data_IF_864055590124
#
_entry.id   IF_864055590124
#
_cell.length_a   1.000
_cell.length_b   1.000
_cell.length_c   1.000
_cell.angle_alpha   90.00
_cell.angle_beta   90.00
_cell.angle_gamma   90.00
#
_symmetry.space_group_name_H-M   'P 1'
#
loop_
_entity.id
_entity.type
_entity.pdbx_description
1 polymer ?
#
# COMPACT_ATOMS: atom_id res chain seq x y z
N UNK A 1 27.92 18.03 -8.19
CA UNK A 1 28.22 18.18 -7.06
C UNK A 1 27.07 16.39 -6.38
N UNK A 2 27.77 16.03 -5.56
CA UNK A 2 27.81 15.09 -4.36
C UNK A 2 27.30 13.48 -4.73
N UNK A 3 27.68 12.32 -5.21
CA UNK A 3 26.76 10.99 -5.02
C UNK A 3 27.21 10.59 -3.73
N UNK A 4 27.32 11.47 -3.04
CA UNK A 4 27.45 10.94 -1.03
C UNK A 4 26.47 11.11 -0.27
N UNK A 5 25.47 12.42 -0.90
CA UNK A 5 24.15 12.62 -0.30
C UNK A 5 23.26 11.51 -0.56
N UNK A 6 23.17 11.09 -1.89
CA UNK A 6 21.95 9.82 -2.39
C UNK A 6 21.70 8.60 -1.38
N UNK A 7 22.95 8.11 -0.81
CA UNK A 7 22.81 7.18 -0.36
C UNK A 7 22.28 7.04 1.05
N UNK A 8 22.37 7.80 1.99
CA UNK A 8 21.60 8.15 3.31
C UNK A 8 19.63 7.99 3.15
N UNK A 9 20.01 9.25 2.18
CA UNK A 9 18.34 9.00 1.69
C UNK A 9 17.69 8.33 1.21
N UNK A 10 18.19 7.42 0.32
CA UNK A 10 17.76 5.78 -0.44
C UNK A 10 17.67 5.44 0.75
N UNK A 11 18.81 5.06 1.68
CA UNK A 11 18.82 3.95 2.72
C UNK A 11 17.83 3.96 3.85
N UNK A 12 17.25 5.64 4.33
CA UNK A 12 16.60 6.38 5.18
C UNK A 12 14.84 6.28 4.62
N UNK A 13 14.72 6.31 3.48
CA UNK A 13 13.28 5.88 2.75
C UNK A 13 12.97 4.25 2.65
N UNK A 14 14.20 3.62 2.46
CA UNK A 14 13.98 1.94 2.22
C UNK A 14 14.05 1.24 3.93
N UNK A 15 14.20 2.15 5.36
CA UNK A 15 13.71 1.33 6.07
C UNK A 15 12.50 1.82 6.19
N UNK A 16 11.83 3.42 5.70
CA UNK A 16 10.80 3.62 6.38
C UNK A 16 9.35 2.82 5.45
N UNK A 17 10.06 2.50 3.87
CA UNK A 17 8.98 1.81 3.21
C UNK A 17 8.92 0.19 3.98
N UNK A 18 9.98 -0.31 4.07
CA UNK A 18 10.01 -1.46 4.57
C UNK A 18 8.81 -1.60 6.45
N UNK A 19 8.79 -0.28 6.88
CA UNK A 19 8.14 -0.43 8.41
C UNK A 19 6.49 0.28 7.64
N UNK A 20 6.30 1.35 7.12
CA UNK A 20 5.22 1.76 6.89
C UNK A 20 4.69 1.34 5.40
N UNK A 21 4.87 0.62 4.07
CA UNK A 21 4.41 0.74 2.95
C UNK A 21 5.22 1.80 2.01
N UNK A 22 5.17 1.38 0.97
CA UNK A 22 5.80 2.46 -0.24
C UNK A 22 4.91 3.36 -0.19
N UNK A 23 4.04 3.75 -0.43
CA UNK A 23 3.00 5.07 -0.32
C UNK A 23 3.27 5.47 1.30
N UNK A 24 2.81 4.81 2.17
CA UNK A 24 2.53 5.57 3.24
C UNK A 24 4.12 6.28 3.43
N UNK A 25 5.28 6.19 3.41
CA UNK A 25 6.69 6.36 3.42
C UNK A 25 7.10 7.59 2.21
N UNK A 26 6.60 7.32 1.61
CA UNK A 26 6.15 8.21 0.24
C UNK A 26 5.31 9.54 0.86
N UNK A 27 4.27 9.65 1.15
CA UNK A 27 3.37 10.51 1.54
C UNK A 27 4.15 11.30 2.82
N UNK A 28 4.91 10.69 3.46
CA UNK A 28 5.31 11.22 4.82
C UNK A 28 6.74 11.90 4.14
N UNK A 29 7.22 11.11 3.96
CA UNK A 29 8.70 12.11 3.00
C UNK A 29 8.07 13.03 2.68
N UNK A 30 7.21 13.53 1.56
CA UNK A 30 6.64 14.34 1.16
C UNK A 30 6.20 15.55 2.02
N UNK A 31 5.38 15.56 3.22
CA UNK A 31 5.00 15.97 3.73
C UNK A 31 5.85 16.66 4.55
N UNK A 32 7.03 15.49 5.10
CA UNK A 32 7.98 16.19 5.60
C UNK A 32 8.95 17.38 5.09
N UNK A 33 8.72 17.22 3.70
CA UNK A 33 9.92 17.98 2.70
C UNK A 33 8.62 19.49 2.42
N UNK A 34 7.98 19.28 2.13
CA UNK A 34 7.17 20.42 1.90
C UNK A 34 7.13 21.19 3.10
N UNK A 35 6.71 20.67 4.37
CA UNK A 35 6.99 21.43 5.54
C UNK A 35 7.83 22.46 5.55
N UNK A 36 9.05 21.87 5.44
CA UNK A 36 10.67 22.48 5.97
C UNK A 36 10.77 23.35 4.16
N UNK A 37 10.72 22.93 3.48
CA UNK A 37 11.03 23.61 2.12
C UNK A 37 10.06 23.81 0.75
N UNK A 38 8.53 23.29 1.13
CA UNK A 38 8.03 23.35 0.31
C UNK A 38 7.91 22.66 -0.66
N UNK A 39 7.57 23.12 -2.37
CA UNK A 39 7.89 22.73 -3.58
C UNK A 39 8.87 22.05 -3.68
N UNK A 40 9.96 23.23 -4.18
CA UNK A 40 11.71 22.91 -4.17
C UNK A 40 12.39 21.61 -3.38
N UNK A 41 11.59 21.81 -1.77
CA UNK A 41 12.46 20.35 -1.43
C UNK A 41 11.82 19.10 -1.60
N UNK A 42 10.57 19.44 -2.24
CA UNK A 42 9.61 17.76 -2.78
C UNK A 42 11.15 17.63 -3.93
N UNK A 43 11.07 18.51 -4.87
CA UNK A 43 11.39 18.55 -5.90
C UNK A 43 12.92 17.82 -6.01
N UNK A 44 13.93 18.30 -4.82
CA UNK A 44 14.65 17.78 -4.44
C UNK A 44 14.99 16.32 -3.88
N UNK A 45 13.68 16.15 -3.11
CA UNK A 45 13.28 14.65 -2.90
C UNK A 45 13.09 13.64 -4.26
N UNK A 46 12.33 14.16 -4.96
CA UNK A 46 11.79 13.52 -6.42
C UNK A 46 13.24 13.05 -7.23
N UNK A 47 14.10 14.12 -7.26
CA UNK A 47 15.45 14.10 -8.09
C UNK A 47 16.65 13.12 -7.37
N UNK A 48 16.58 13.52 -5.97
CA UNK A 48 17.43 12.49 -5.29
C UNK A 48 17.20 10.94 -5.43
N UNK A 49 15.87 10.55 -5.19
CA UNK A 49 15.68 9.41 -4.79
C UNK A 49 14.32 8.72 -5.91
N UNK A 50 13.77 9.67 -6.56
CA UNK A 50 12.20 9.53 -7.34
C UNK A 50 13.35 8.04 -8.03
N UNK A 51 14.31 8.02 -8.94
CA UNK A 51 14.59 7.05 -9.88
C UNK A 51 14.65 5.68 -9.12
N UNK A 52 14.90 5.24 -8.28
CA UNK A 52 14.91 4.48 -7.46
C UNK A 52 13.80 3.99 -7.01
N UNK A 53 12.71 4.80 -6.31
CA UNK A 53 11.67 4.62 -5.84
C UNK A 53 10.66 4.63 -6.89
N UNK A 54 10.18 4.23 -7.60
CA UNK A 54 8.69 5.05 -8.56
C UNK A 54 7.46 5.50 -8.44
N UNK A 55 7.15 4.59 -7.01
CA UNK A 55 6.59 5.30 -6.05
C UNK A 55 6.51 6.73 -5.95
N UNK A 56 7.32 7.09 -4.70
CA UNK A 56 7.88 8.27 -4.49
C UNK A 56 7.79 8.97 -5.47
N UNK A 57 8.86 8.66 -6.74
CA UNK A 57 9.03 9.87 -7.87
C UNK A 57 7.27 10.18 -8.43
N UNK A 58 6.01 8.85 -8.71
CA UNK A 58 5.01 9.57 -9.16
C UNK A 58 3.95 10.00 -7.76
N UNK A 59 4.09 9.98 -7.01
CA UNK A 59 3.68 10.94 -5.55
C UNK A 59 4.01 12.22 -5.68
N UNK A 60 5.52 12.10 -5.57
CA UNK A 60 6.36 13.26 -5.71
C UNK A 60 5.69 14.43 -6.66
N UNK A 61 5.50 13.89 -7.93
CA UNK A 61 4.93 14.68 -9.48
C UNK A 61 3.98 15.21 -9.15
N UNK A 62 2.98 14.06 -8.35
CA UNK A 62 1.57 14.84 -8.44
C UNK A 62 1.13 15.50 -7.46
N UNK A 63 1.92 15.63 -6.35
CA UNK A 63 2.55 16.85 -5.20
C UNK A 63 2.84 17.97 -5.97
N UNK A 64 3.93 17.73 -6.86
CA UNK A 64 4.51 19.31 -7.42
C UNK A 64 3.38 19.73 -8.60
N UNK A 65 2.89 18.78 -8.69
CA UNK A 65 1.84 19.29 -10.26
C UNK A 65 0.54 20.10 -9.12
N UNK A 66 -0.04 19.71 -7.99
CA UNK A 66 -1.07 20.02 -7.39
C UNK A 66 -1.36 20.80 -6.41
N UNK A 67 0.14 20.67 -5.65
CA UNK A 67 0.44 21.05 -4.42
C UNK A 67 -0.31 20.45 -3.21
N UNK A 68 -0.67 19.26 -3.70
CA UNK A 68 -1.47 18.23 -2.22
C UNK A 68 -1.04 16.59 -2.77
N UNK A 69 -1.07 16.00 -1.58
CA UNK A 69 -1.19 14.45 -1.64
C UNK A 69 -2.49 14.01 -1.87
N UNK A 70 -3.06 13.10 -3.05
CA UNK A 70 -4.40 12.22 -3.30
C UNK A 70 -5.26 12.24 -1.63
N UNK A 71 -6.27 12.71 -1.20
CA UNK A 71 -6.94 12.28 -0.06
C UNK A 71 -6.58 10.15 -0.65
N UNK A 72 -6.76 9.29 0.88
CA UNK A 72 -6.81 8.04 0.22
C UNK A 72 -8.74 8.07 0.32
N UNK A 73 -9.22 7.22 -0.51
CA UNK A 73 -10.51 7.04 -0.10
C UNK A 73 -11.27 6.34 0.52
N UNK A 74 -10.67 6.47 2.12
CA UNK A 74 -11.13 5.84 3.40
C UNK A 74 -12.42 5.14 3.13
N UNK A 75 -13.70 6.36 3.01
CA UNK A 75 -14.83 6.08 3.62
C UNK A 75 -15.84 5.05 2.44
N UNK A 76 -14.64 4.64 1.52
CA UNK A 76 -15.63 3.52 0.26
C UNK A 76 -15.00 2.47 0.72
N UNK A 77 -13.85 2.23 1.63
CA UNK A 77 -12.83 0.77 1.70
C UNK A 77 -14.04 0.77 2.83
N UNK A 78 -14.13 1.62 4.01
CA UNK A 78 -14.83 1.38 5.05
C UNK A 78 -16.02 0.50 4.96
N UNK A 79 -16.65 1.52 4.28
CA UNK A 79 -18.19 0.91 3.72
C UNK A 79 -18.30 -0.56 2.87
N UNK A 80 -17.24 -0.34 2.41
CA UNK A 80 -17.36 -2.11 1.22
C UNK A 80 -17.22 -3.20 2.64
N UNK A 81 -16.07 -2.71 3.38
CA UNK A 81 -15.04 -3.60 4.21
C UNK A 81 -16.16 -3.88 5.47
N UNK A 82 -16.81 -3.06 5.89
CA UNK A 82 -17.61 -3.62 7.18
C UNK A 82 -18.99 -4.25 6.59
N UNK A 83 -19.34 -4.66 5.96
CA UNK A 83 -19.99 -5.94 5.12
C UNK A 83 -19.78 -7.46 5.08
N UNK A 84 -18.18 -7.44 5.54
CA UNK A 84 -18.03 -8.88 6.26
C UNK A 84 -17.62 -8.67 7.01
N UNK A 85 -17.06 -9.92 7.84
CA UNK A 85 -16.97 -10.31 8.93
C UNK A 85 -15.45 -10.50 9.28
N UNK A 86 -14.50 -10.84 8.36
CA UNK A 86 -13.08 -10.85 8.03
C UNK A 86 -12.54 -10.36 7.13
N UNK A 87 -11.60 -9.71 7.12
CA UNK A 87 -10.81 -8.81 6.74
C UNK A 87 -9.43 -9.57 6.33
N UNK A 88 -8.87 -10.20 4.75
CA UNK A 88 -7.33 -10.64 4.80
C UNK A 88 -6.82 -9.57 4.10
N UNK A 89 -5.70 -8.60 4.46
CA UNK A 89 -5.05 -7.66 4.18
C UNK A 89 -3.74 -8.38 3.14
N UNK A 90 -3.29 -7.99 2.56
CA UNK A 90 -2.34 -8.30 0.96
C UNK A 90 -1.36 -7.23 1.08
N UNK A 91 -0.26 -7.65 1.70
CA UNK A 91 0.72 -6.25 1.47
C UNK A 91 0.15 -5.38 3.02
N UNK A 92 1.08 -4.48 3.14
CA UNK A 92 0.90 -3.46 3.84
C UNK A 92 1.49 -1.37 3.70
N UNK A 93 0.43 -1.42 4.01
CA UNK A 93 0.75 0.47 4.22
C UNK A 93 -0.05 0.92 5.51
N UNK A 94 1.01 1.38 6.42
CA UNK A 94 0.17 2.12 7.72
C UNK A 94 -0.75 3.28 7.51
N UNK A 95 -0.74 4.22 6.88
CA UNK A 95 -1.61 5.22 6.59
C UNK A 95 -3.15 4.99 6.58
N UNK A 96 -3.89 3.87 5.46
CA UNK A 96 -5.18 2.89 5.12
C UNK A 96 -5.21 2.22 6.69
N UNK A 97 -3.77 1.19 6.85
CA UNK A 97 -4.66 0.74 7.90
C UNK A 97 -5.10 1.58 9.25
N UNK A 98 -4.38 2.79 9.22
CA UNK A 98 -4.49 3.53 10.45
C UNK A 98 -6.12 3.98 10.29
N UNK A 99 -6.13 4.24 9.54
CA UNK A 99 -8.08 4.89 9.02
C UNK A 99 -8.78 3.58 8.96
N UNK A 100 -8.30 2.61 8.59
CA UNK A 100 -8.98 1.43 9.19
C UNK A 100 -9.61 -0.09 10.11
N UNK A 101 -8.56 0.21 11.23
CA UNK A 101 -8.43 -0.02 12.33
C UNK A 101 -9.68 0.23 13.45
N UNK A 102 -9.88 1.94 13.28
CA UNK A 102 -10.48 2.38 14.23
C UNK A 102 -11.62 2.40 13.92
N UNK A 103 -12.21 2.49 12.26
CA UNK A 103 -13.17 2.21 12.34
C UNK A 103 -14.07 1.04 11.73
N UNK A 104 -13.43 -0.18 11.49
CA UNK A 104 -13.81 -1.90 11.49
C UNK A 104 -13.52 -2.59 12.65
N UNK A 105 -14.53 -1.94 13.72
CA UNK A 105 -14.48 -2.56 15.17
C UNK A 105 -14.77 -3.83 15.60
N UNK A 106 -15.67 -4.28 13.97
CA UNK A 106 -16.22 -5.39 14.63
C UNK A 106 -15.68 -6.37 13.83
N UNK A 107 -15.00 -5.97 12.99
CA UNK A 107 -14.21 -6.77 12.09
C UNK A 107 -12.92 -7.93 12.30
N UNK A 108 -12.68 -9.08 12.19
CA UNK A 108 -11.56 -9.41 12.38
C UNK A 108 -10.55 -9.16 10.95
N UNK A 109 -9.40 -8.31 11.43
CA UNK A 109 -8.32 -7.82 10.15
C UNK A 109 -6.87 -8.47 10.63
N UNK A 110 -6.71 -9.51 9.31
CA UNK A 110 -5.19 -10.39 9.13
C UNK A 110 -4.81 -9.50 8.55
N UNK A 111 -3.21 -9.06 8.47
CA UNK A 111 -2.69 -8.47 7.43
C UNK A 111 -1.55 -10.28 7.35
N UNK A 112 -1.32 -10.24 5.92
CA UNK A 112 0.01 -11.17 5.30
C UNK A 112 1.22 -10.67 5.57
N UNK A 113 1.91 -11.18 6.40
CA UNK A 113 3.30 -10.68 6.84
C UNK A 113 4.61 -11.43 5.81
N UNK A 114 3.97 -10.92 4.29
CA UNK A 114 5.06 -11.22 3.81
C UNK A 114 5.08 -9.91 2.61
N UNK A 115 6.17 -9.77 2.55
CA UNK A 115 6.62 -7.80 2.03
C UNK A 115 8.12 -8.42 1.33
N UNK A 116 8.18 -7.15 0.01
CA UNK A 116 9.18 -7.48 -0.60
C UNK A 116 10.57 -6.86 -0.08
N UNK A 117 9.70 -5.72 0.43
CA UNK A 117 11.18 -4.94 1.58
C UNK A 117 10.83 -5.50 3.22
N UNK A 118 12.26 -6.10 3.54
CA UNK A 118 12.45 -6.03 5.31
C UNK A 118 11.55 -5.13 5.98
N UNK A 119 10.64 -5.68 6.75
CA UNK A 119 10.27 -5.00 7.94
C UNK A 119 10.34 -6.11 9.60
N UNK A 120 10.01 -5.47 10.43
CA UNK A 120 9.82 -5.86 11.82
C UNK A 120 8.30 -6.54 11.81
N UNK A 121 7.68 -7.42 11.62
CA UNK A 121 6.14 -7.34 11.88
C UNK A 121 5.78 -7.34 12.83
N UNK A 122 6.40 -7.70 13.92
CA UNK A 122 6.08 -7.88 15.43
C UNK A 122 5.84 -6.45 16.02
N UNK A 123 7.18 -5.26 15.66
CA UNK A 123 6.61 -4.53 16.25
C UNK A 123 5.92 -3.51 15.59
N UNK A 124 5.90 -3.36 14.12
CA UNK A 124 4.43 -3.17 12.89
C UNK A 124 3.15 -3.43 13.78
N UNK A 125 3.44 -4.73 13.88
CA UNK A 125 1.79 -4.98 14.71
C UNK A 125 1.07 -4.82 16.04
N UNK A 126 2.36 -4.91 16.56
CA UNK A 126 2.46 -4.13 18.33
C UNK A 126 1.46 -2.80 18.35
N UNK A 127 2.06 -1.74 17.23
CA UNK A 127 1.10 -0.91 17.21
C UNK A 127 -0.41 -0.75 17.57
N UNK A 128 -0.85 -1.89 16.71
CA UNK A 128 -2.21 -2.01 16.81
C UNK A 128 -3.17 -2.41 17.59
N UNK A 129 -2.16 -2.80 18.92
CA UNK A 129 -2.83 -3.55 19.83
C UNK A 129 -3.48 -4.63 20.44
N UNK A 130 -2.96 -5.26 19.35
CA UNK A 130 -3.87 -6.80 19.21
C UNK A 130 -5.04 -6.79 18.08
N UNK A 131 -5.70 -5.44 17.92
CA UNK A 131 -6.76 -5.10 16.41
C UNK A 131 -6.36 -6.13 14.90
N UNK A 132 -4.81 -6.06 15.24
CA UNK A 132 -4.25 -6.55 13.91
C UNK A 132 -3.81 -7.65 13.94
N UNK A 133 -4.33 -9.31 13.08
CA UNK A 133 -3.02 -10.24 13.62
C UNK A 133 -2.51 -10.28 12.21
N UNK A 134 -1.69 -11.17 12.56
CA UNK A 134 -0.55 -11.84 11.60
C UNK A 134 -1.02 -12.53 10.97
N UNK A 135 -1.20 -13.06 9.89
CA UNK A 135 -1.06 -15.08 9.00
C UNK A 135 0.12 -14.36 7.83
N UNK A 136 0.41 -15.64 7.88
CA UNK A 136 1.25 -16.33 6.68
C UNK A 136 0.70 -16.43 5.57
N UNK A 137 1.21 -17.44 4.46
CA UNK A 137 0.78 -17.40 3.21
C UNK A 137 0.09 -18.74 3.54
N UNK A 138 0.54 -19.76 4.29
CA UNK A 138 -0.21 -21.06 4.36
C UNK A 138 -1.35 -21.46 5.40
N UNK A 139 -1.32 -20.11 6.21
CA UNK A 139 -2.85 -19.71 7.11
C UNK A 139 -3.73 -18.95 6.55
N UNK A 140 -3.57 -18.35 5.03
CA UNK A 140 -4.93 -17.40 4.48
C UNK A 140 -6.22 -18.22 4.54
N UNK A 141 -6.09 -19.71 3.89
CA UNK A 141 -6.94 -19.80 3.19
C UNK A 141 -8.40 -20.31 4.56
N UNK A 142 -7.26 -20.61 5.66
CA UNK A 142 -8.31 -20.99 6.80
C UNK A 142 -9.09 -19.52 7.20
N UNK A 143 -8.97 -18.65 6.19
CA UNK A 143 -9.64 -17.05 6.38
C UNK A 143 -10.47 -17.24 5.52
N UNK A 144 -10.58 -17.74 4.51
CA UNK A 144 -11.66 -17.65 3.37
C UNK A 144 -12.99 -17.79 3.86
N UNK A 145 -14.01 -17.43 2.71
CA UNK A 145 -15.54 -17.56 3.37
C UNK A 145 -16.19 -16.48 2.96
N UNK A 146 -17.70 -16.83 2.51
CA UNK A 146 -18.58 -15.97 2.32
C UNK A 146 -18.97 -14.85 3.20
N UNK A 147 -18.09 -14.51 4.18
CA UNK A 147 -18.25 -13.07 5.07
C UNK A 147 -16.74 -12.94 5.32
N UNK A 148 -15.97 -12.91 4.09
CA UNK A 148 -14.70 -12.75 4.14
C UNK A 148 -14.22 -11.90 3.19
N UNK A 149 -13.56 -11.14 2.76
CA UNK A 149 -12.42 -10.08 1.91
C UNK A 149 -11.00 -10.50 2.07
N UNK A 150 -10.71 -10.60 0.25
CA UNK A 150 -9.05 -9.96 0.67
C UNK A 150 -9.25 -9.14 0.06
N UNK A 151 -8.11 -7.89 1.32
CA UNK A 151 -7.63 -6.50 0.38
C UNK A 151 -6.38 -6.19 -0.02
N UNK A 152 -6.29 -5.84 -1.21
CA UNK A 152 -5.19 -5.88 -1.48
C UNK A 152 -4.91 -3.76 -2.06
N UNK A 153 -3.36 -3.74 -1.49
CA UNK A 153 -3.51 -2.21 -1.83
C UNK A 153 -2.47 -1.77 -3.14
N UNK A 154 -3.20 -1.15 -3.65
CA UNK A 154 -2.36 -1.29 -5.15
C UNK A 154 -2.21 0.25 -5.53
N UNK A 155 -1.33 0.15 -6.54
CA UNK A 155 -1.19 1.48 -7.15
C UNK A 155 -1.26 1.48 -8.58
N UNK A 156 -1.00 2.98 -8.94
CA UNK A 156 -1.01 3.07 -10.16
C UNK A 156 -2.29 3.08 -11.18
N UNK A 157 -2.54 2.64 -12.86
CA UNK A 157 -4.03 2.22 -13.07
C UNK A 157 -3.48 3.25 -14.39
N UNK A 158 -3.46 2.77 -15.53
CA UNK A 158 -4.39 3.24 -16.90
C UNK A 158 -5.10 2.17 -17.58
N UNK A 159 -6.15 2.38 -18.06
CA UNK A 159 -7.04 1.43 -18.52
C UNK A 159 -6.90 -0.35 -17.79
N UNK A 160 -7.28 -1.19 -17.98
CA UNK A 160 -7.18 -2.78 -17.35
C UNK A 160 -6.10 -3.29 -16.67
N UNK A 161 -5.04 -2.34 -16.10
CA UNK A 161 -4.00 -2.69 -15.14
C UNK A 161 -3.81 -2.29 -13.82
N UNK A 162 -3.28 -2.80 -12.79
CA UNK A 162 -2.92 -1.93 -11.73
C UNK A 162 -1.81 -2.86 -11.31
N UNK A 163 -1.14 -2.32 -10.44
CA UNK A 163 0.28 -3.08 -10.00
C UNK A 163 -0.09 -3.60 -8.28
N UNK A 164 0.19 -4.44 -8.06
CA UNK A 164 0.23 -4.84 -6.69
C UNK A 164 1.60 -5.52 -6.23
N UNK A 165 1.57 -5.73 -4.93
CA UNK A 165 2.67 -6.17 -3.75
C UNK A 165 2.79 -7.54 -4.89
N UNK A 166 3.77 -8.40 -4.34
CA UNK A 166 3.91 -9.48 -5.25
C UNK A 166 3.74 -10.63 -4.27
N UNK A 167 3.33 -10.56 -3.33
CA UNK A 167 2.46 -11.10 -2.11
C UNK A 167 1.37 -11.61 -3.19
N UNK A 168 0.45 -10.82 -3.63
CA UNK A 168 -0.86 -11.25 -4.36
C UNK A 168 -0.49 -12.22 -5.60
N UNK A 169 0.29 -11.92 -6.18
CA UNK A 169 0.87 -13.32 -7.16
C UNK A 169 0.87 -15.05 -6.24
N UNK A 170 0.98 -14.72 -4.92
CA UNK A 170 1.03 -16.33 -4.05
C UNK A 170 -0.03 -16.44 -4.00
N UNK A 171 -0.99 -15.21 -3.44
CA UNK A 171 -1.73 -15.56 -3.00
C UNK A 171 -3.81 -15.51 -3.84
N UNK A 172 -3.57 -14.98 -4.75
CA UNK A 172 -4.76 -14.49 -5.92
C UNK A 172 -4.08 -15.99 -6.95
N UNK A 173 -5.59 -16.93 -7.34
CA UNK A 173 -5.42 -18.03 -8.17
C UNK A 173 -6.86 -18.16 -8.81
N UNK A 174 -6.77 -18.97 -10.10
CA UNK A 174 -8.43 -19.22 -10.20
C UNK A 174 -9.15 -19.35 -8.95
N UNK A 175 -8.82 -20.36 -7.89
CA UNK A 175 -9.58 -20.85 -7.07
C UNK A 175 -9.85 -19.63 -5.91
N UNK A 176 -9.07 -18.47 -5.88
CA UNK A 176 -9.25 -17.81 -4.95
C UNK A 176 -10.66 -17.02 -4.65
N UNK A 177 -11.20 -16.44 -5.87
CA UNK A 177 -12.49 -15.79 -6.43
C UNK A 177 -13.22 -17.06 -5.91
N UNK A 178 -13.72 -18.05 -5.89
CA UNK A 178 -14.05 -19.22 -5.11
C UNK A 178 -14.52 -19.19 -3.57
N UNK A 179 -13.32 -18.52 -3.39
CA UNK A 179 -13.66 -18.81 -1.82
C UNK A 179 -14.05 -17.58 -1.10
N UNK A 180 -12.80 -15.95 -1.65
CA UNK A 180 -13.44 -15.26 -0.61
C UNK A 180 -14.71 -14.72 -1.30
N UNK A 181 -15.37 -14.07 -0.55
CA UNK A 181 -16.63 -13.36 -0.90
C UNK A 181 -16.26 -12.65 -1.66
N UNK A 182 -15.08 -10.95 -1.40
CA UNK A 182 -14.78 -10.17 -2.02
C UNK A 182 -12.97 -10.23 -2.21
N UNK A 183 -13.25 -9.82 -3.50
CA UNK A 183 -11.83 -9.47 -3.49
C UNK A 183 -11.35 -8.05 -3.86
N UNK A 184 -11.01 -7.29 -3.22
CA UNK A 184 -11.09 -5.41 -2.99
C UNK A 184 -9.60 -4.94 -3.27
N UNK A 185 -9.44 -5.05 -4.28
CA UNK A 185 -8.42 -3.63 -4.04
C UNK A 185 -8.73 -2.24 -4.13
N UNK A 186 -7.87 -1.60 -3.27
CA UNK A 186 -7.56 -0.01 -2.82
C UNK A 186 -6.24 0.56 -3.66
N UNK A 187 -6.51 1.43 -4.53
CA UNK A 187 -5.70 2.48 -4.92
C UNK A 187 -5.07 3.22 -4.45
N UNK A 188 -3.95 3.33 -4.04
CA UNK A 188 -4.19 4.50 -2.89
C UNK A 188 -2.70 5.80 -3.91
N UNK A 189 -2.78 5.19 -5.03
CA UNK A 189 -1.92 6.04 -6.11
C UNK A 189 -2.36 6.07 -6.99
N UNK A 190 -3.51 6.29 -8.15
CA UNK A 190 -4.19 6.59 -8.92
C UNK A 190 -3.65 7.29 -10.28
N UNK A 191 -2.50 7.34 -10.26
CA UNK A 191 -2.08 7.96 -11.24
C UNK A 191 -0.54 7.00 -12.14
N UNK A 192 -0.70 6.74 -12.99
CA UNK A 192 -0.02 6.04 -14.00
C UNK A 192 2.06 6.46 -13.89
N UNK A 193 2.88 5.39 -13.78
CA UNK A 193 4.15 5.39 -13.64
C UNK A 193 4.72 5.64 -14.55
N UNK A 194 5.64 6.47 -14.66
CA UNK A 194 6.59 6.78 -16.06
C UNK A 194 8.11 5.77 -15.29
N UNK A 195 7.85 5.02 -14.26
CA UNK A 195 9.24 4.06 -14.78
C UNK A 195 8.22 2.76 -13.78
N UNK A 196 8.67 1.67 -13.92
CA UNK A 196 8.27 0.18 -13.81
C UNK A 196 8.83 0.30 -12.39
N UNK A 197 7.75 0.11 -11.67
CA UNK A 197 7.59 -0.23 -10.06
C UNK A 197 8.26 -1.77 -9.74
N UNK A 198 9.96 -1.80 -9.51
CA UNK A 198 10.64 -3.09 -8.91
C UNK A 198 10.27 -3.31 -8.13
N UNK A 199 8.96 -3.34 -7.63
CA UNK A 199 8.82 -4.29 -6.21
C UNK A 199 7.27 -4.59 -6.34
N UNK A 200 6.53 -4.16 -7.64
CA UNK A 200 5.13 -4.56 -7.90
C UNK A 200 5.14 -5.37 -9.21
N UNK A 201 3.92 -6.36 -9.08
CA UNK A 201 3.42 -6.88 -10.08
C UNK A 201 2.29 -6.54 -10.63
N UNK A 202 2.31 -6.22 -12.58
CA UNK A 202 1.59 -5.68 -13.19
C UNK A 202 0.35 -7.15 -13.11
N UNK A 203 -1.09 -6.59 -12.39
CA UNK A 203 -2.17 -7.64 -12.75
C UNK A 203 -3.23 -6.79 -13.53
N UNK A 204 -4.56 -7.49 -14.18
CA UNK A 204 -5.39 -7.03 -14.84
C UNK A 204 -6.61 -6.43 -13.37
N UNK A 205 -6.95 -5.54 -13.82
CA UNK A 205 -7.85 -4.61 -13.01
C UNK A 205 -9.09 -5.52 -12.81
N UNK A 206 -9.51 -6.62 -13.77
CA UNK A 206 -10.93 -6.94 -13.35
C UNK A 206 -10.21 -8.44 -12.51
N UNK A 207 -8.98 -8.50 -11.95
CA UNK A 207 -8.85 -9.59 -10.96
C UNK A 207 -9.65 -9.39 -9.69
N UNK A 208 -10.33 -8.07 -9.36
CA UNK A 208 -10.68 -7.53 -8.36
C UNK A 208 -12.17 -7.43 -8.76
N UNK A 209 -12.54 -8.13 -7.48
CA UNK A 209 -14.40 -7.69 -7.67
C UNK A 209 -14.88 -6.09 -7.47
N UNK A 210 -14.03 -5.44 -6.47
CA UNK A 210 -14.47 -4.32 -6.32
C UNK A 210 -12.71 -3.36 -6.11
N UNK A 211 -12.85 -2.25 -7.13
CA UNK A 211 -11.81 -1.43 -7.04
C UNK A 211 -11.92 0.24 -6.54
N UNK A 212 -11.18 0.37 -5.70
CA UNK A 212 -11.43 1.75 -5.20
C UNK A 212 -10.42 2.48 -5.55
N UNK A 213 -10.60 3.43 -6.07
CA UNK A 213 -9.42 4.82 -6.22
C UNK A 213 -10.04 6.34 -7.11
#
# INVERSE_FOLDING_TARGET
MSAAVTAPLAQSFTAAAGELGQVSASRLFIRTCAAHGGAAAVADLKNQAGASFPILDTAAQDYLETGQLPPLAADHAIGLLSQVATVVVVGFESEPLDLLVPALTTQRILVLTHAALPGDWERMLANYRGRVQAVDLDGILDHAGPSSALLCFVTGGQGHTVYVPSAWLRVHGPDTRTVFARLVAWNLLPRPFDRYPRWQAEVPSNDFTDLIG
#
